data_IF_978736523702
#
_entry.id   IF_978736523702
#
_cell.length_a   1.000
_cell.length_b   1.000
_cell.length_c   1.000
_cell.angle_alpha   90.00
_cell.angle_beta   90.00
_cell.angle_gamma   90.00
#
_symmetry.space_group_name_H-M   'P 1'
#
loop_
_entity.id
_entity.type
_entity.pdbx_description
1 polymer ?
#
# COMPACT_ATOMS: atom_id res chain seq x y z
N UNK A 1 -12.92 5.38 15.72
CA UNK A 1 -13.37 5.84 14.40
C UNK A 1 -12.66 6.12 13.42
N UNK A 2 -11.38 6.03 13.46
CA UNK A 2 -10.39 5.95 12.02
C UNK A 2 -10.10 4.57 12.21
N UNK A 3 -10.70 3.50 12.87
CA UNK A 3 -10.22 2.40 13.11
C UNK A 3 -11.42 1.36 12.22
N UNK A 4 -12.25 2.23 12.66
CA UNK A 4 -13.77 1.08 12.23
C UNK A 4 -13.70 1.75 10.15
N UNK A 5 -13.20 2.94 10.15
CA UNK A 5 -13.37 3.26 8.66
C UNK A 5 -12.17 2.46 7.59
N UNK A 6 -10.94 2.63 9.01
CA UNK A 6 -10.10 1.33 8.32
C UNK A 6 -10.31 -0.18 8.47
N UNK A 7 -11.25 -0.71 9.14
CA UNK A 7 -11.81 -1.92 8.71
C UNK A 7 -12.40 -2.28 7.66
N UNK A 8 -13.44 -0.56 7.05
CA UNK A 8 -14.40 -0.59 6.25
C UNK A 8 -13.42 -0.72 4.80
N UNK A 9 -12.57 -0.11 4.29
CA UNK A 9 -11.93 -0.09 3.59
C UNK A 9 -11.23 -1.04 2.96
N UNK A 10 -10.22 -1.71 4.14
CA UNK A 10 -9.47 -2.86 3.65
C UNK A 10 -10.21 -3.90 3.54
N UNK A 11 -11.44 -4.03 3.52
CA UNK A 11 -12.47 -5.13 3.72
C UNK A 11 -13.14 -4.96 2.46
N UNK A 12 -12.88 -4.12 1.60
CA UNK A 12 -13.36 -3.78 -0.09
C UNK A 12 -13.05 -4.71 -0.75
N UNK A 13 -13.78 -5.30 -1.49
CA UNK A 13 -13.32 -6.02 -2.16
C UNK A 13 -12.83 -5.52 -3.10
N UNK A 14 -11.59 -6.36 -3.69
CA UNK A 14 -10.75 -5.94 -4.60
C UNK A 14 -10.13 -7.29 -5.56
N UNK A 15 -10.50 -7.17 -6.44
CA UNK A 15 -10.56 -8.52 -7.40
C UNK A 15 -8.79 -8.60 -7.83
N UNK A 16 -8.26 -9.99 -7.75
CA UNK A 16 -6.77 -10.00 -7.67
C UNK A 16 -6.57 -10.89 -8.89
N UNK A 17 -5.39 -10.76 -9.26
CA UNK A 17 -5.28 -12.27 -10.38
C UNK A 17 -3.49 -12.85 -10.37
N UNK A 18 -3.58 -14.14 -10.50
CA UNK A 18 -1.97 -14.64 -10.11
C UNK A 18 -1.07 -13.74 -11.65
N UNK A 19 0.14 -13.99 -10.51
CA UNK A 19 0.62 -13.17 -11.04
C UNK A 19 2.41 -13.95 -11.14
N UNK A 20 3.46 -13.86 -11.72
CA UNK A 20 4.95 -14.16 -11.99
C UNK A 20 5.47 -13.07 -10.92
N UNK A 21 6.91 -13.57 -10.95
CA UNK A 21 7.66 -12.53 -10.34
C UNK A 21 8.25 -11.13 -11.27
N UNK A 22 7.89 -11.63 -12.55
CA UNK A 22 8.63 -10.46 -13.60
C UNK A 22 7.05 -9.57 -13.86
N UNK A 23 5.97 -10.74 -13.62
CA UNK A 23 4.70 -9.29 -13.91
C UNK A 23 4.15 -8.59 -12.56
N UNK A 24 4.78 -9.11 -11.54
CA UNK A 24 4.71 -8.44 -10.51
C UNK A 24 5.71 -7.06 -10.57
N UNK A 25 6.66 -7.25 -10.22
CA UNK A 25 7.75 -6.23 -11.03
C UNK A 25 7.43 -5.16 -12.15
N UNK A 26 6.93 -5.69 -12.89
CA UNK A 26 6.49 -5.01 -14.06
C UNK A 26 5.47 -3.99 -13.83
N UNK A 27 4.42 -4.59 -13.07
CA UNK A 27 3.42 -4.10 -12.14
C UNK A 27 3.46 -2.85 -10.94
N UNK A 28 4.62 -3.21 -10.66
CA UNK A 28 5.24 -2.08 -9.50
C UNK A 28 5.90 -1.15 -10.18
N UNK A 29 6.33 -1.24 -10.96
CA UNK A 29 7.17 -0.01 -12.05
C UNK A 29 6.28 0.81 -12.51
N UNK A 30 4.96 0.28 -13.17
CA UNK A 30 4.12 1.31 -13.31
C UNK A 30 3.44 1.66 -12.43
N UNK A 31 2.51 0.72 -11.22
CA UNK A 31 2.18 1.99 -10.23
C UNK A 31 2.96 3.23 -9.52
N UNK A 32 4.49 3.06 -9.59
CA UNK A 32 5.63 3.62 -9.37
C UNK A 32 5.38 5.11 -10.31
N UNK A 33 5.11 4.64 -11.28
CA UNK A 33 5.18 5.53 -12.59
C UNK A 33 4.08 6.54 -12.21
N UNK A 34 2.71 6.16 -11.53
CA UNK A 34 1.84 6.24 -11.58
C UNK A 34 1.30 7.27 -10.00
N UNK A 35 2.08 7.02 -8.98
CA UNK A 35 2.64 7.85 -7.99
C UNK A 35 3.60 8.88 -8.30
N UNK A 36 4.81 8.29 -8.91
CA UNK A 36 5.20 9.84 -9.49
C UNK A 36 4.83 10.95 -9.76
N UNK A 37 3.55 10.35 -11.06
CA UNK A 37 2.70 11.58 -11.36
C UNK A 37 2.00 11.90 -10.15
N UNK A 38 1.41 11.39 -9.41
CA UNK A 38 0.54 11.64 -8.38
C UNK A 38 1.26 12.76 -7.62
N UNK A 39 2.47 12.65 -7.25
CA UNK A 39 3.33 13.46 -6.73
C UNK A 39 3.96 14.91 -7.12
N UNK A 40 3.98 14.84 -8.24
CA UNK A 40 3.58 16.00 -9.50
C UNK A 40 2.80 16.90 -9.20
N UNK A 41 1.93 16.31 -9.42
CA UNK A 41 0.06 16.71 -9.78
C UNK A 41 0.05 17.65 -8.10
N UNK A 42 0.24 17.01 -6.78
CA UNK A 42 -0.23 16.95 -5.56
C UNK A 42 0.82 18.32 -5.10
N UNK A 43 1.96 18.68 -5.57
CA UNK A 43 3.35 19.29 -5.29
C UNK A 43 2.99 20.78 -6.31
N UNK A 44 2.27 20.60 -7.69
CA UNK A 44 2.10 21.47 -8.48
C UNK A 44 0.76 22.58 -8.19
N UNK A 45 -0.43 21.77 -7.63
CA UNK A 45 -1.44 22.40 -7.83
C UNK A 45 -2.76 20.96 -7.17
N UNK A 46 -4.01 21.95 -6.55
CA UNK A 46 -5.38 21.21 -6.44
C UNK A 46 -5.21 19.88 -5.64
N UNK A 47 -6.56 19.24 -4.78
CA UNK A 47 -6.74 18.59 -4.01
C UNK A 47 -6.94 17.29 -4.96
N UNK A 48 -7.15 16.25 -4.43
CA UNK A 48 -6.79 14.37 -5.61
C UNK A 48 -8.36 14.87 -5.79
N UNK A 49 -8.06 13.92 -7.23
CA UNK A 49 -9.34 13.62 -8.35
C UNK A 49 -9.48 11.91 -7.52
N UNK A 50 -10.85 11.08 -8.39
CA UNK A 50 -11.00 10.26 -7.89
C UNK A 50 -10.36 9.39 -8.75
N UNK A 51 -9.80 10.01 -9.82
CA UNK A 51 -8.52 8.81 -10.57
C UNK A 51 -7.26 8.72 -9.52
N UNK A 52 -7.28 9.71 -8.90
CA UNK A 52 -5.68 9.73 -8.23
C UNK A 52 -6.11 8.89 -7.05
N UNK A 53 -7.09 8.98 -6.66
CA UNK A 53 -7.86 7.80 -5.74
C UNK A 53 -7.47 6.85 -5.63
N UNK A 54 -7.86 6.35 -7.33
CA UNK A 54 -8.10 4.65 -7.64
C UNK A 54 -6.19 3.73 -8.01
N UNK A 55 -5.69 5.05 -7.44
CA UNK A 55 -3.97 4.35 -7.39
C UNK A 55 -3.90 3.64 -6.69
N UNK A 56 -4.24 4.17 -5.13
CA UNK A 56 -4.33 3.30 -4.13
C UNK A 56 -4.81 2.02 -4.37
N UNK A 57 -5.97 1.78 -4.94
CA UNK A 57 -6.73 0.65 -5.39
C UNK A 57 -6.15 -0.33 -5.78
N UNK A 58 -5.23 0.13 -6.91
CA UNK A 58 -4.07 -0.58 -7.67
C UNK A 58 -3.04 -0.89 -6.68
N UNK A 59 -2.39 -0.18 -5.96
CA UNK A 59 -1.82 -0.71 -5.07
C UNK A 59 -2.26 -1.94 -3.90
N UNK A 60 -3.08 -1.61 -3.50
CA UNK A 60 -3.70 -2.92 -2.93
C UNK A 60 -3.95 -4.20 -3.56
N UNK A 61 -4.57 -4.35 -4.65
CA UNK A 61 -4.90 -5.10 -5.91
C UNK A 61 -2.89 -5.84 -6.03
N UNK A 62 -2.37 -5.17 -6.32
CA UNK A 62 -0.55 -5.12 -6.55
C UNK A 62 -0.10 -6.17 -5.38
N UNK A 63 -0.59 -5.86 -4.52
CA UNK A 63 0.57 -6.12 -2.86
C UNK A 63 -0.66 -7.37 -2.53
N UNK A 64 -1.97 -7.84 -3.13
CA UNK A 64 -2.58 -8.75 -2.46
C UNK A 64 -2.26 -9.73 -3.71
N UNK A 65 -2.09 -9.79 -4.84
CA UNK A 65 -2.01 -11.05 -5.85
C UNK A 65 -0.55 -11.56 -6.06
N UNK A 66 0.40 -10.18 -5.53
CA UNK A 66 2.18 -10.68 -4.80
C UNK A 66 2.05 -11.51 -4.10
N UNK A 67 1.24 -10.93 -2.83
CA UNK A 67 1.10 -12.16 -1.50
C UNK A 67 0.46 -13.75 -1.79
N UNK A 68 -0.75 -13.42 -2.91
CA UNK A 68 -1.15 -14.85 -2.90
C UNK A 68 -0.23 -15.53 -4.17
N UNK A 69 0.56 -15.08 -4.91
CA UNK A 69 1.43 -15.51 -5.62
C UNK A 69 2.90 -16.36 -5.23
N UNK A 70 3.25 -15.63 -4.47
CA UNK A 70 4.86 -15.58 -3.66
C UNK A 70 4.57 -16.88 -2.67
N UNK A 71 3.47 -16.89 -1.73
CA UNK A 71 3.59 -17.22 -0.76
C UNK A 71 2.12 -17.79 -0.26
N UNK A 72 1.01 -17.80 -1.40
CA UNK A 72 0.02 -18.93 -1.48
C UNK A 72 -1.47 -18.17 -0.51
N UNK A 73 -0.86 -17.59 0.12
CA UNK A 73 -2.28 -16.93 1.71
C UNK A 73 -3.29 -16.53 0.77
N UNK A 74 -4.00 -16.55 1.29
CA UNK A 74 -6.00 -16.49 1.23
C UNK A 74 -5.98 -14.94 1.33
N UNK A 75 -6.87 -14.33 0.98
CA UNK A 75 -7.00 -12.54 0.68
C UNK A 75 -7.27 -12.46 1.76
N UNK A 76 -8.71 -13.86 2.40
CA UNK A 76 -9.23 -12.85 3.94
C UNK A 76 -8.29 -13.19 4.97
N UNK A 77 -7.42 -13.77 5.11
CA UNK A 77 -6.39 -14.24 5.91
C UNK A 77 -5.20 -12.88 5.93
N UNK A 78 -4.82 -12.85 4.72
CA UNK A 78 -4.22 -10.89 4.67
C UNK A 78 -5.05 -10.09 4.92
N UNK A 79 -6.01 -9.91 4.93
CA UNK A 79 -6.90 -8.37 5.24
C UNK A 79 -7.01 -8.97 6.95
N UNK A 80 -7.39 -9.84 7.52
CA UNK A 80 -7.23 -9.95 8.60
C UNK A 80 -6.16 -9.52 9.07
N UNK A 81 -5.33 -10.29 8.79
CA UNK A 81 -2.96 -9.64 9.53
C UNK A 81 -3.10 -8.49 9.42
N UNK A 82 -3.63 -7.66 8.04
CA UNK A 82 -3.15 -6.33 7.26
C UNK A 82 -3.95 -5.36 8.59
N UNK A 83 -5.23 -6.02 9.25
CA UNK A 83 -6.05 -4.97 10.19
C UNK A 83 -5.47 -4.79 11.17
N UNK A 84 -5.07 -6.27 11.89
CA UNK A 84 -4.06 -6.24 13.13
C UNK A 84 -2.84 -5.44 13.40
N UNK A 85 -1.76 -5.62 12.41
CA UNK A 85 -0.60 -5.05 11.93
C UNK A 85 -0.85 -3.56 12.00
N UNK A 86 -2.00 -2.71 11.21
CA UNK A 86 -2.39 -1.81 10.94
C UNK A 86 -2.79 -1.15 11.94
N UNK A 87 -3.95 -1.53 12.97
CA UNK A 87 -4.31 -1.21 14.02
C UNK A 87 -3.12 -1.32 15.07
N UNK A 88 -2.44 -2.13 15.29
CA UNK A 88 -1.08 -1.71 16.23
C UNK A 88 -0.37 -0.86 15.65
N UNK A 89 0.52 -0.99 14.41
CA UNK A 89 0.95 0.57 14.01
C UNK A 89 0.68 2.00 14.26
N UNK A 90 -0.06 2.47 13.72
CA UNK A 90 -1.13 3.22 14.31
C UNK A 90 -1.16 3.67 15.53
N UNK A 91 -1.18 2.82 16.64
CA UNK A 91 -1.32 2.91 17.78
C UNK A 91 -0.74 3.17 18.75
N UNK A 92 0.77 2.81 17.88
CA UNK A 92 2.36 2.71 18.43
C UNK A 92 2.59 4.68 17.64
N UNK A 93 2.53 4.84 16.84
CA UNK A 93 2.75 6.10 16.45
C UNK A 93 1.86 7.26 16.53
N UNK A 94 0.11 7.18 16.77
CA UNK A 94 -0.89 7.92 16.48
C UNK A 94 -1.18 8.41 14.70
N UNK A 95 -2.53 8.39 14.79
CA UNK A 95 -3.12 9.38 13.71
C UNK A 95 -2.22 10.67 13.00
N UNK A 96 -1.45 11.63 13.97
CA UNK A 96 -0.62 12.30 13.85
C UNK A 96 0.24 12.30 12.89
N UNK A 97 0.78 11.30 12.95
CA UNK A 97 1.97 10.56 12.19
C UNK A 97 1.84 10.34 10.30
N UNK A 98 0.56 10.16 10.02
CA UNK A 98 0.33 10.31 8.79
C UNK A 98 -0.38 11.45 8.31
N UNK A 99 -1.09 12.60 9.36
CA UNK A 99 -1.55 13.75 8.57
C UNK A 99 -0.68 14.85 8.82
N UNK A 100 0.57 14.78 9.30
CA UNK A 100 1.83 15.51 9.45
C UNK A 100 2.23 15.89 8.15
N UNK A 101 2.28 15.14 7.27
CA UNK A 101 2.88 14.69 6.01
C UNK A 101 1.74 14.64 4.79
N UNK A 102 0.81 14.12 5.47
CA UNK A 102 -0.54 13.90 4.74
C UNK A 102 0.10 12.64 3.74
N UNK A 103 -0.93 12.48 2.43
CA UNK A 103 -0.90 12.43 1.21
C UNK A 103 0.44 12.18 0.70
N UNK A 104 1.06 13.05 0.58
CA UNK A 104 2.71 13.11 -0.02
C UNK A 104 3.89 12.76 1.14
N UNK A 105 3.50 12.58 2.12
CA UNK A 105 4.10 11.33 3.48
C UNK A 105 3.96 9.94 3.15
N UNK A 106 2.49 9.65 2.42
CA UNK A 106 2.21 8.29 2.19
C UNK A 106 3.00 7.83 0.86
N UNK A 107 3.10 9.06 -0.15
CA UNK A 107 3.58 8.12 -1.35
C UNK A 107 5.13 8.12 -0.90
N UNK A 108 5.52 8.90 -0.61
CA UNK A 108 7.19 8.65 -0.12
C UNK A 108 7.26 7.28 0.46
N UNK A 109 6.15 6.84 1.27
CA UNK A 109 6.48 5.41 2.59
C UNK A 109 6.67 4.53 1.16
N UNK A 110 5.02 4.74 0.22
CA UNK A 110 4.79 3.10 -0.87
C UNK A 110 5.94 3.24 -1.60
N UNK A 111 6.67 4.60 -2.31
CA UNK A 111 7.84 4.45 -2.86
C UNK A 111 8.85 3.69 -2.27
N UNK A 112 9.33 3.76 -0.88
CA UNK A 112 10.35 3.01 -0.52
C UNK A 112 9.95 1.41 -0.35
N UNK A 113 8.89 1.45 -0.42
CA UNK A 113 8.02 -0.08 -0.21
C UNK A 113 8.22 -0.86 -1.45
N UNK A 114 7.76 -0.21 -2.68
CA UNK A 114 8.04 -0.63 -4.22
C UNK A 114 9.69 -0.85 -4.56
N UNK A 115 10.32 0.35 -3.89
CA UNK A 115 11.46 -0.23 -4.68
C UNK A 115 12.47 -1.45 -3.51
N UNK A 116 12.05 -1.59 -2.00
CA UNK A 116 12.25 -2.55 -1.29
C UNK A 116 11.63 -4.06 -2.31
N UNK A 117 10.76 -3.76 -2.79
CA UNK A 117 9.98 -5.32 -3.78
C UNK A 117 10.96 -5.56 -4.24
N UNK A 118 10.90 -4.52 -5.40
CA UNK A 118 12.04 -4.89 -6.68
C UNK A 118 13.85 -5.17 -6.28
N UNK A 119 14.26 -4.84 -5.00
CA UNK A 119 15.08 -5.37 -4.84
C UNK A 119 15.08 -6.71 -4.45
N UNK A 120 14.11 -7.06 -3.42
CA UNK A 120 14.17 -8.45 -3.02
C UNK A 120 13.64 -9.58 -3.90
N UNK A 121 13.25 -9.33 -5.21
CA UNK A 121 12.42 -9.80 -5.88
C UNK A 121 14.14 -10.44 -6.92
N UNK A 122 15.11 -9.33 -7.31
CA UNK A 122 16.05 -9.68 -7.71
C UNK A 122 17.17 -9.85 -7.07
N UNK A 123 17.37 -10.27 -5.84
CA UNK A 123 18.42 -10.44 -4.77
C UNK A 123 17.46 -11.41 -3.26
N UNK A 124 17.46 -12.76 -3.87
CA UNK A 124 17.35 -13.38 -2.70
C UNK A 124 18.18 -13.81 -1.68
N UNK A 125 18.99 -13.25 -1.74
CA UNK A 125 20.37 -13.33 -0.76
C UNK A 125 20.59 -12.22 0.20
N UNK A 126 19.72 -11.47 -0.25
CA UNK A 126 19.83 -10.28 1.21
C UNK A 126 19.47 -10.55 2.62
N UNK A 127 20.80 -10.67 3.27
CA UNK A 127 20.38 -10.96 4.85
C UNK A 127 19.28 -9.74 5.19
N UNK A 128 17.74 -10.02 5.83
CA UNK A 128 16.45 -8.97 5.89
C UNK A 128 16.31 -9.53 6.69
N UNK A 129 15.80 -8.78 7.73
CA UNK A 129 14.77 -8.70 8.87
C UNK A 129 13.55 -8.16 8.50
N UNK A 130 13.12 -8.03 7.53
CA UNK A 130 11.49 -7.92 7.24
C UNK A 130 11.29 -8.21 5.13
N UNK A 131 10.79 -9.06 5.19
CA UNK A 131 10.87 -10.01 3.93
C UNK A 131 9.77 -9.32 2.85
N UNK A 132 9.60 -9.90 1.73
CA UNK A 132 9.01 -9.96 0.93
C UNK A 132 7.41 -9.50 1.09
N UNK A 133 6.71 -10.73 2.25
CA UNK A 133 5.60 -10.81 2.45
C UNK A 133 5.28 -9.44 3.62
N UNK A 134 6.24 -9.32 4.07
CA UNK A 134 5.89 -8.29 5.50
C UNK A 134 5.93 -6.67 4.57
N UNK A 135 7.00 -6.36 3.49
CA UNK A 135 6.92 -5.50 2.41
C UNK A 135 5.46 -5.56 1.84
N UNK A 136 4.94 -6.28 1.21
CA UNK A 136 4.02 -6.06 0.68
C UNK A 136 2.45 -5.90 0.88
N UNK A 137 2.71 -6.41 2.75
CA UNK A 137 1.68 -6.23 3.88
C UNK A 137 1.89 -4.88 4.11
N UNK A 138 2.59 -4.12 4.39
CA UNK A 138 3.30 -2.48 4.33
C UNK A 138 2.37 -1.83 3.65
N UNK A 139 2.48 -2.31 2.05
CA UNK A 139 1.93 -1.57 0.95
C UNK A 139 0.43 -1.73 0.93
N UNK A 140 -0.60 -2.59 1.62
CA UNK A 140 -1.40 -2.99 1.89
C UNK A 140 -2.25 -1.28 2.93
N UNK A 141 -1.50 -1.57 3.97
CA UNK A 141 -1.99 -0.63 5.05
C UNK A 141 -1.80 0.61 4.11
N UNK A 142 -0.40 1.16 3.76
CA UNK A 142 -0.50 2.63 3.75
C UNK A 142 -1.01 2.95 2.80
N UNK A 143 -1.59 1.79 1.45
CA UNK A 143 -2.25 2.41 0.46
C UNK A 143 -4.24 2.64 0.89
N UNK A 144 -4.00 1.92 1.87
CA UNK A 144 -5.52 2.45 2.33
C UNK A 144 -5.88 3.38 3.50
N UNK A 145 -4.58 3.65 4.00
CA UNK A 145 -4.66 4.76 4.62
C UNK A 145 -4.64 5.97 3.53
N UNK A 146 -3.68 6.06 2.48
CA UNK A 146 -3.88 7.02 1.50
C UNK A 146 -5.14 7.50 0.54
N UNK A 147 -5.82 6.22 0.63
CA UNK A 147 -7.46 6.26 0.20
C UNK A 147 -8.22 7.09 1.63
N UNK A 148 -8.18 6.16 2.64
CA UNK A 148 -8.74 7.28 4.14
C UNK A 148 -8.52 8.48 4.22
N UNK A 149 -7.27 9.05 3.70
CA UNK A 149 -6.83 10.49 3.68
C UNK A 149 -7.45 11.13 2.63
N UNK A 150 -7.32 10.40 1.50
CA UNK A 150 -7.69 11.41 0.69
C UNK A 150 -9.45 11.49 0.62
N UNK A 151 -9.94 10.48 1.28
CA UNK A 151 -11.52 10.90 1.62
C UNK A 151 -12.22 11.37 2.54
N UNK A 152 -11.20 11.91 3.07
CA UNK A 152 -11.57 12.51 4.58
C UNK A 152 -12.04 11.99 5.79
N UNK A 153 -11.63 10.87 5.77
CA UNK A 153 -12.09 10.26 7.39
C UNK A 153 -10.73 9.68 8.16
N UNK A 154 -9.81 10.04 7.84
CA UNK A 154 -8.65 10.09 8.63
C UNK A 154 -8.65 10.82 9.60
N UNK A 155 -8.80 10.29 10.69
CA UNK A 155 -8.19 11.75 11.85
C UNK A 155 -8.04 11.24 12.96
#
# INVERSE_FOLDING_TARGET
MWEENFKTYLYQRVETASVDKEQLAAMIDLTEKDMQSLFEKLTGRKAATEADKKIFDDIVRIALSGLQSISGRNVDEVIAESYDIGVRKNTDYGSGNILKFGVIGLIVRETDKMERIKNLLKNEASFKKETVEDTLMDMINYAVYGKMLLDGVWF
#
